data_IF_009383750021
#
_entry.id   IF_009383750021
#
_cell.length_a   1.000
_cell.length_b   1.000
_cell.length_c   1.000
_cell.angle_alpha   90.00
_cell.angle_beta   90.00
_cell.angle_gamma   90.00
#
_symmetry.space_group_name_H-M   'P 1'
#
loop_
_entity.id
_entity.type
_entity.pdbx_description
1 polymer ?
#
# COMPACT_ATOMS: atom_id res chain seq x y z
N UNK A 1 13.49 9.02 -17.29
CA UNK A 1 12.63 8.97 -15.95
C UNK A 1 12.78 7.22 -15.08
N UNK A 2 13.57 6.39 -15.14
CA UNK A 2 12.91 5.29 -14.43
C UNK A 2 13.75 4.79 -13.84
N UNK A 3 14.93 5.16 -13.13
CA UNK A 3 16.34 4.73 -12.55
C UNK A 3 16.40 5.47 -11.68
N UNK A 4 16.08 6.52 -11.50
CA UNK A 4 16.11 7.34 -9.75
C UNK A 4 15.38 6.31 -8.81
N UNK A 5 14.28 5.45 -9.01
CA UNK A 5 13.34 5.23 -8.02
C UNK A 5 13.49 3.55 -7.45
N UNK A 6 14.94 3.10 -8.32
CA UNK A 6 15.46 1.78 -8.51
C UNK A 6 16.56 2.25 -7.00
N UNK A 7 17.17 3.13 -6.85
CA UNK A 7 18.31 3.43 -5.84
C UNK A 7 17.96 3.69 -4.72
N UNK A 8 16.99 3.73 -4.39
CA UNK A 8 16.32 4.03 -2.58
C UNK A 8 16.26 2.69 -1.91
N UNK A 9 17.32 1.91 -1.77
CA UNK A 9 17.81 0.26 -1.82
C UNK A 9 18.53 0.46 0.23
N UNK A 10 18.49 1.56 0.60
CA UNK A 10 19.41 1.78 1.60
C UNK A 10 18.11 3.19 2.24
N UNK A 11 16.76 3.19 2.70
CA UNK A 11 16.22 3.83 3.20
C UNK A 11 15.71 2.37 4.48
N UNK A 12 16.25 2.57 5.61
CA UNK A 12 15.61 2.17 6.73
C UNK A 12 14.25 1.65 6.80
N UNK A 13 13.41 0.36 7.01
CA UNK A 13 11.98 0.80 6.89
C UNK A 13 11.28 1.45 8.41
N UNK A 14 12.28 1.01 9.59
CA UNK A 14 12.45 2.07 10.83
C UNK A 14 12.58 3.86 10.04
N UNK A 15 13.76 4.11 9.63
CA UNK A 15 13.63 5.49 9.23
C UNK A 15 12.55 5.87 8.47
N UNK A 16 12.12 5.38 7.75
CA UNK A 16 11.00 5.77 6.68
C UNK A 16 9.22 5.84 7.96
N UNK A 17 9.23 4.84 8.35
CA UNK A 17 7.75 4.89 9.29
C UNK A 17 8.15 6.32 10.45
N UNK A 18 9.35 6.22 11.05
CA UNK A 18 9.44 7.28 11.80
C UNK A 18 9.56 8.77 11.10
N UNK A 19 9.83 8.76 10.02
CA UNK A 19 9.47 10.31 9.27
C UNK A 19 8.01 10.29 9.04
N UNK A 20 7.07 9.03 8.84
CA UNK A 20 5.87 9.54 8.33
C UNK A 20 5.32 9.77 9.57
N UNK A 21 5.75 9.13 10.85
CA UNK A 21 4.63 9.44 12.23
C UNK A 21 4.74 10.78 12.50
N UNK A 22 6.16 11.15 11.99
CA UNK A 22 6.80 12.39 12.58
C UNK A 22 5.89 13.88 11.87
N UNK A 23 5.76 13.60 10.57
CA UNK A 23 4.98 14.77 9.28
C UNK A 23 3.38 14.32 9.63
N UNK A 24 2.60 13.49 9.97
CA UNK A 24 1.50 13.24 10.59
C UNK A 24 1.03 13.88 11.54
N UNK A 25 -0.25 14.69 11.40
CA UNK A 25 -0.59 15.27 12.66
C UNK A 25 -1.60 14.07 13.78
N UNK A 26 -2.07 13.59 14.68
CA UNK A 26 -3.19 12.66 15.12
C UNK A 26 -4.00 12.54 14.32
N UNK A 27 -4.31 11.15 14.18
CA UNK A 27 -5.45 10.87 12.65
C UNK A 27 -5.03 10.98 11.76
N UNK A 28 -4.18 11.70 11.49
CA UNK A 28 -3.21 11.96 9.99
C UNK A 28 -3.29 10.06 9.29
N UNK A 29 -3.38 10.57 8.04
CA UNK A 29 -3.65 9.13 7.20
C UNK A 29 -2.18 9.12 6.33
N UNK A 30 -0.88 8.06 6.53
CA UNK A 30 -0.53 7.64 5.03
C UNK A 30 -0.57 6.53 4.23
N UNK A 31 -0.25 6.40 3.37
CA UNK A 31 -0.59 5.57 2.26
C UNK A 31 0.85 4.88 2.14
N UNK A 32 1.07 3.27 2.13
CA UNK A 32 2.02 2.70 1.06
C UNK A 32 1.78 1.63 0.71
N UNK A 33 2.83 1.74 -0.55
CA UNK A 33 2.96 0.43 -1.65
C UNK A 33 4.24 -0.32 -1.51
N UNK A 34 3.75 -1.28 -1.62
CA UNK A 34 4.81 -2.79 -1.24
C UNK A 34 4.87 -3.89 -1.58
N UNK A 35 5.37 -4.31 -1.78
CA UNK A 35 5.37 -6.37 -1.72
C UNK A 35 4.73 -6.75 -0.74
N UNK A 36 3.93 -8.17 -0.96
CA UNK A 36 3.10 -8.46 -0.10
C UNK A 36 4.27 -9.55 0.89
N UNK A 37 5.11 -9.45 0.81
CA UNK A 37 6.44 -10.56 1.65
C UNK A 37 6.48 -9.66 2.43
N UNK A 38 7.12 -8.27 2.69
CA UNK A 38 7.16 -7.48 3.62
C UNK A 38 6.02 -6.83 4.56
N UNK A 39 4.80 -7.25 4.17
CA UNK A 39 3.49 -6.91 4.91
C UNK A 39 3.78 -6.67 6.31
N UNK A 40 3.92 -8.00 6.65
CA UNK A 40 4.30 -8.29 8.59
C UNK A 40 5.47 -7.38 8.97
N UNK A 41 6.38 -7.30 8.13
CA UNK A 41 7.50 -6.43 8.60
C UNK A 41 6.82 -5.01 9.30
N UNK A 42 6.30 -4.29 8.02
CA UNK A 42 5.72 -3.28 7.79
C UNK A 42 4.82 -2.96 8.78
N UNK A 43 3.79 -4.03 9.15
CA UNK A 43 2.58 -4.09 9.99
C UNK A 43 2.95 -3.86 11.51
N UNK A 44 3.85 -4.73 11.71
CA UNK A 44 4.95 -4.86 12.76
C UNK A 44 5.47 -3.42 13.46
N UNK A 45 6.60 -2.97 12.54
CA UNK A 45 7.31 -2.20 12.41
C UNK A 45 6.06 -0.78 12.85
N UNK A 46 5.54 -0.29 12.44
CA UNK A 46 4.86 0.81 11.87
C UNK A 46 4.25 1.04 13.57
N UNK A 47 3.60 -0.24 14.36
CA UNK A 47 3.41 -0.28 15.64
C UNK A 47 3.75 0.56 16.80
N UNK A 48 5.30 0.40 16.76
CA UNK A 48 6.63 1.14 17.11
C UNK A 48 6.84 2.35 16.61
N UNK A 49 6.13 2.94 15.89
CA UNK A 49 6.51 4.50 15.28
C UNK A 49 5.02 4.73 15.54
N UNK A 50 3.91 4.50 16.14
CA UNK A 50 2.38 5.26 16.61
C UNK A 50 1.61 5.31 15.80
N UNK A 51 2.11 4.40 14.39
CA UNK A 51 1.24 4.05 13.35
C UNK A 51 0.23 2.78 13.43
N UNK A 52 -0.57 2.38 13.25
CA UNK A 52 -1.74 1.41 13.36
C UNK A 52 -2.22 1.79 11.88
N UNK A 53 -1.79 -0.12 11.25
CA UNK A 53 -2.89 0.21 9.44
C UNK A 53 -4.28 -0.40 9.85
N UNK A 54 -4.88 0.79 9.33
CA UNK A 54 -6.68 0.29 8.95
C UNK A 54 -6.57 -0.04 7.85
N UNK A 55 -6.14 -0.38 6.44
CA UNK A 55 -6.85 -0.59 5.54
C UNK A 55 -5.47 -1.21 4.76
N UNK A 56 -5.82 -2.51 3.99
CA UNK A 56 -5.00 -3.34 3.40
C UNK A 56 -5.49 -3.70 2.29
N UNK A 57 -4.84 -3.19 0.96
CA UNK A 57 -5.98 -3.63 -0.27
C UNK A 57 -4.53 -4.80 -1.68
N UNK A 58 -4.74 -6.04 -1.63
CA UNK A 58 -4.08 -6.64 -2.25
C UNK A 58 -4.40 -6.47 -3.85
N UNK A 59 -3.39 -6.08 -4.74
CA UNK A 59 -3.34 -5.98 -5.87
C UNK A 59 -2.72 -7.10 -6.68
N UNK A 60 -3.48 -7.94 -7.42
CA UNK A 60 -2.47 -8.94 -8.59
C UNK A 60 -2.84 -9.13 -10.15
N UNK A 61 -1.26 -9.21 -10.65
CA UNK A 61 -1.21 -8.96 -11.89
C UNK A 61 -2.82 -9.71 -13.02
N UNK A 62 -3.00 -10.94 -12.00
CA UNK A 62 -4.22 -11.21 -13.08
C UNK A 62 -4.80 -12.47 -12.23
N UNK A 63 -5.88 -13.09 -12.62
CA UNK A 63 -6.37 -13.80 -12.13
C UNK A 63 -5.90 -15.39 -12.02
N UNK A 64 -5.57 -15.73 -10.54
CA UNK A 64 -4.99 -17.08 -10.00
C UNK A 64 -3.89 -16.89 -9.53
N UNK A 65 -3.19 -15.98 -9.78
CA UNK A 65 -1.75 -15.58 -9.31
C UNK A 65 -1.85 -14.73 -8.22
N UNK A 66 -0.65 -14.99 -7.47
CA UNK A 66 -0.05 -14.50 -6.29
C UNK A 66 -0.23 -12.60 -6.71
N UNK A 67 -0.52 -12.15 -5.39
CA UNK A 67 -0.09 -10.53 -5.29
C UNK A 67 1.08 -11.17 -5.40
N UNK A 68 0.94 -8.91 -6.21
CA UNK A 68 2.90 -8.67 -6.23
C UNK A 68 2.54 -7.49 -5.42
N UNK A 69 1.83 -7.00 -5.40
CA UNK A 69 1.76 -5.39 -4.74
C UNK A 69 0.78 -5.55 -3.58
N UNK A 70 0.84 -4.99 -2.30
CA UNK A 70 0.38 -4.65 -1.38
C UNK A 70 -0.41 -3.21 -0.99
N UNK A 71 -1.27 -2.21 -1.15
CA UNK A 71 -1.38 -1.25 -0.25
C UNK A 71 -2.17 -0.79 1.02
N UNK A 72 -1.33 -0.49 1.37
CA UNK A 72 -1.43 -0.06 3.15
C UNK A 72 -1.79 1.47 3.67
N UNK A 73 -2.57 1.80 4.17
CA UNK A 73 -3.25 2.51 4.97
C UNK A 73 -2.70 2.55 6.26
N UNK A 74 -2.18 3.65 6.68
CA UNK A 74 -1.63 4.13 8.38
C UNK A 74 -2.14 5.17 8.76
N UNK A 75 -2.23 5.07 9.69
CA UNK A 75 -3.19 6.02 11.28
C UNK A 75 -2.38 6.31 12.15
N UNK A 76 -1.91 7.43 12.37
CA UNK A 76 -1.30 8.43 13.27
C UNK A 76 -2.48 8.10 14.56
N UNK A 77 -1.45 7.58 16.05
CA UNK A 77 -2.21 7.28 17.10
C UNK A 77 -3.63 6.60 16.99
N UNK A 78 -3.31 5.82 15.57
CA UNK A 78 -4.61 4.75 15.38
C UNK A 78 -4.98 4.03 16.31
N UNK A 79 -6.50 3.88 16.85
CA UNK A 79 -6.85 2.68 18.55
C UNK A 79 -6.29 1.26 17.50
N UNK A 80 -6.05 0.51 18.45
CA UNK A 80 -5.26 -0.96 18.10
C UNK A 80 -6.44 -1.56 17.56
N UNK A 81 -5.96 -2.13 15.96
CA UNK A 81 -7.15 -3.18 15.47
C UNK A 81 -8.08 -2.66 14.28
N UNK A 82 -9.02 -2.82 14.13
CA UNK A 82 -10.18 -2.33 13.14
C UNK A 82 -9.25 -2.14 11.67
N UNK A 83 -8.69 -3.04 11.78
CA UNK A 83 -8.27 -3.56 10.06
C UNK A 83 -9.05 -3.84 9.17
N UNK A 84 -9.34 -3.58 8.02
CA UNK A 84 -9.94 -4.10 6.85
C UNK A 84 -9.08 -4.34 5.78
N UNK A 85 -9.02 -5.50 5.33
CA UNK A 85 -9.09 -6.05 4.16
C UNK A 85 -9.99 -6.00 3.20
N UNK A 86 -9.52 -5.06 2.20
CA UNK A 86 -10.37 -4.53 1.62
C UNK A 86 -10.63 -5.22 0.12
N UNK A 87 -11.46 -5.38 -1.03
CA UNK A 87 -11.67 -6.07 -2.26
C UNK A 87 -10.47 -5.88 -2.97
N UNK A 88 -9.85 -7.02 -3.41
CA UNK A 88 -8.98 -6.83 -4.11
C UNK A 88 -8.64 -6.46 -6.26
N UNK A 89 -7.70 -5.74 -6.16
CA UNK A 89 -7.62 -5.53 -7.61
C UNK A 89 -6.84 -6.10 -8.29
N UNK A 90 -7.63 -6.22 -9.52
CA UNK A 90 -6.69 -7.44 -10.79
C UNK A 90 -6.27 -6.29 -11.81
N UNK A 91 -5.37 -6.62 -12.18
CA UNK A 91 -4.50 -5.79 -13.06
C UNK A 91 -4.88 -5.86 -14.80
N UNK A 92 -4.37 -7.08 -14.90
CA UNK A 92 -4.98 -7.60 -16.45
C UNK A 92 -6.43 -8.82 -16.41
N UNK A 93 -6.89 -8.98 -17.42
CA UNK A 93 -8.07 -9.64 -17.23
C UNK A 93 -6.84 -10.85 -18.34
N UNK A 94 -7.85 -11.87 -18.80
CA UNK A 94 -7.20 -12.91 -19.29
C UNK A 94 -6.78 -13.04 -21.16
N UNK A 95 -7.53 -11.89 -21.68
CA UNK A 95 -6.74 -11.19 -22.57
C UNK A 95 -5.32 -10.00 -22.62
N UNK A 96 -5.12 -9.98 -21.29
CA UNK A 96 -3.98 -8.94 -21.22
C UNK A 96 -4.35 -7.48 -21.30
N UNK A 97 -5.71 -7.29 -21.08
CA UNK A 97 -6.13 -6.26 -21.13
C UNK A 97 -6.01 -5.64 -19.73
N UNK A 98 -6.32 -4.25 -19.43
CA UNK A 98 -6.68 -3.75 -18.42
C UNK A 98 -8.27 -3.94 -17.75
N UNK A 99 -8.48 -4.55 -16.64
CA UNK A 99 -9.44 -4.19 -15.74
C UNK A 99 -10.13 -3.21 -16.33
N UNK A 100 -11.77 -3.19 -16.36
CA UNK A 100 -12.31 -1.88 -16.45
C UNK A 100 -12.08 -0.77 -14.68
N UNK A 101 -12.41 -1.89 -13.71
CA UNK A 101 -11.42 -0.85 -12.54
C UNK A 101 -10.42 -0.06 -12.85
N UNK A 102 -9.02 -0.78 -13.62
CA UNK A 102 -8.07 -0.04 -13.68
C UNK A 102 -8.02 1.14 -14.74
N UNK A 103 -9.11 0.84 -15.79
CA UNK A 103 -8.98 1.79 -17.19
C UNK A 103 -9.72 3.06 -16.45
N UNK A 104 -10.52 2.77 -14.93
CA UNK A 104 -11.08 4.23 -14.77
C UNK A 104 -10.46 4.78 -13.87
N UNK A 105 -9.47 4.14 -13.32
CA UNK A 105 -8.44 4.85 -12.39
C UNK A 105 -7.32 5.58 -12.67
N UNK A 106 -6.54 5.13 -14.31
CA UNK A 106 -6.19 5.21 -15.44
C UNK A 106 -6.42 6.73 -15.91
N UNK A 107 -7.82 6.15 -16.27
CA UNK A 107 -8.13 7.62 -17.68
C UNK A 107 -9.65 8.46 -16.84
N UNK A 108 -9.71 7.92 -15.63
CA UNK A 108 -11.07 8.82 -15.25
C UNK A 108 -12.15 7.79 -15.84
N UNK A 109 -13.54 7.97 -15.10
CA UNK A 109 -14.69 7.67 -15.67
C UNK A 109 -15.03 8.75 -16.76
N UNK A 110 -14.54 8.34 -18.05
CA UNK A 110 -15.63 9.81 -19.06
C UNK A 110 -17.02 9.49 -18.81
N UNK A 111 -17.42 10.60 -17.68
CA UNK A 111 -18.09 11.27 -17.34
C UNK A 111 -19.21 12.53 -18.41
#
# INVERSE_FOLDING_TARGET
AYTIARHEVHLPLEDLLETISALLKMKGKAYLVHRPDRLTDILTEARHHRLEAKRVQFVYPKEGKESNIVLIELMKDGLPGGLKVLPSIKVFNEHQEYTEKIRSILWGDES
#
